data_IF_212843905140
#
_entry.id   IF_212843905140
#
_cell.length_a   1.000
_cell.length_b   1.000
_cell.length_c   1.000
_cell.angle_alpha   90.00
_cell.angle_beta   90.00
_cell.angle_gamma   90.00
#
_symmetry.space_group_name_H-M   'P 1'
#
loop_
_entity.id
_entity.type
_entity.pdbx_description
1 polymer ?
#
# COMPACT_ATOMS: atom_id res chain seq x y z
N UNK A 1 21.39 14.42 30.02
CA UNK A 1 20.16 13.37 29.47
C UNK A 1 20.91 11.91 29.03
N UNK A 2 21.08 11.21 29.53
CA UNK A 2 22.03 9.67 28.81
C UNK A 2 21.44 8.81 28.31
N UNK A 3 21.97 8.97 27.22
CA UNK A 3 21.51 8.50 25.85
C UNK A 3 20.86 6.28 26.04
N UNK A 4 20.91 5.91 27.01
CA UNK A 4 20.60 4.57 27.87
C UNK A 4 19.16 5.03 27.77
N UNK A 5 18.64 5.79 28.09
CA UNK A 5 17.68 6.32 28.75
C UNK A 5 16.52 6.12 27.42
N UNK A 6 17.36 7.04 26.32
CA UNK A 6 17.16 7.39 24.91
C UNK A 6 16.54 6.32 23.88
N UNK A 7 17.14 5.30 24.08
CA UNK A 7 17.64 3.78 24.00
C UNK A 7 15.96 2.88 24.44
N UNK A 8 16.11 3.09 25.70
CA UNK A 8 14.93 2.32 26.11
C UNK A 8 13.66 2.94 26.04
N UNK A 9 13.58 3.96 25.67
CA UNK A 9 12.00 4.30 25.37
C UNK A 9 11.56 4.62 24.23
N UNK A 10 12.78 4.76 22.93
CA UNK A 10 12.65 3.75 21.85
C UNK A 10 12.40 2.44 21.31
N UNK A 11 12.65 1.66 22.25
CA UNK A 11 12.09 0.61 22.60
C UNK A 11 10.88 -0.15 22.80
N UNK A 12 10.70 0.81 24.10
CA UNK A 12 9.23 0.41 24.67
C UNK A 12 8.23 1.09 23.93
N UNK A 13 8.32 2.14 23.08
CA UNK A 13 7.47 2.93 22.44
C UNK A 13 7.30 1.85 20.92
N UNK A 14 7.74 1.35 20.31
CA UNK A 14 8.38 0.21 19.24
C UNK A 14 7.55 -0.84 19.58
N UNK A 15 7.74 -0.90 20.92
CA UNK A 15 7.04 -2.08 21.65
C UNK A 15 5.85 -2.57 21.43
N UNK A 16 4.79 -1.53 22.14
CA UNK A 16 3.88 -1.12 22.77
C UNK A 16 3.25 -0.67 21.28
N UNK A 17 3.78 -0.11 20.57
CA UNK A 17 3.39 0.44 18.95
C UNK A 17 2.98 -1.21 17.89
N UNK A 18 3.99 -2.03 18.68
CA UNK A 18 3.48 -3.25 17.96
C UNK A 18 2.61 -4.23 18.64
N UNK A 19 2.60 -4.19 19.56
CA UNK A 19 1.50 -4.95 20.64
C UNK A 19 -0.26 -4.37 19.84
N UNK A 20 -0.24 -3.29 19.57
CA UNK A 20 -1.25 -2.72 19.34
C UNK A 20 -1.38 -2.92 17.68
N UNK A 21 -0.17 -3.40 17.07
CA UNK A 21 -0.07 -3.96 15.75
C UNK A 21 -0.70 -5.47 15.71
N UNK A 22 -0.26 -6.10 16.63
CA UNK A 22 -0.89 -7.65 16.57
C UNK A 22 -2.04 -7.71 17.30
N UNK A 23 -2.49 -6.94 18.03
CA UNK A 23 -3.97 -7.16 18.31
C UNK A 23 -4.54 -6.37 17.17
N UNK A 24 -4.11 -5.44 16.33
CA UNK A 24 -4.81 -5.54 15.36
C UNK A 24 -4.80 -6.83 14.02
N UNK A 25 -3.51 -6.99 14.18
CA UNK A 25 -3.36 -8.82 13.55
C UNK A 25 -3.84 -10.08 13.67
N UNK A 26 -5.07 -9.95 14.67
CA UNK A 26 -5.68 -10.94 15.35
C UNK A 26 -5.35 -12.49 14.66
N UNK A 27 -4.19 -13.17 15.22
CA UNK A 27 -4.00 -14.75 15.43
C UNK A 27 -3.83 -14.71 13.51
N UNK A 28 -2.59 -14.41 13.15
CA UNK A 28 -1.92 -14.26 11.98
C UNK A 28 -2.53 -15.39 11.12
N UNK A 29 -3.43 -15.56 9.81
CA UNK A 29 -3.46 -17.15 9.58
C UNK A 29 -2.40 -16.47 8.04
N UNK A 30 -2.12 -17.77 7.59
CA UNK A 30 -1.28 -18.13 6.51
C UNK A 30 -2.08 -17.70 5.05
N UNK A 31 -3.63 -18.32 5.20
CA UNK A 31 -4.36 -17.80 4.10
C UNK A 31 -5.30 -16.82 4.46
N UNK A 32 -5.47 -16.17 2.91
CA UNK A 32 -6.22 -15.00 3.20
C UNK A 32 -7.50 -15.56 3.88
N UNK A 33 -8.59 -14.36 4.41
CA UNK A 33 -9.51 -14.33 4.43
C UNK A 33 -10.79 -14.31 3.40
N UNK A 34 -11.82 -14.04 3.20
CA UNK A 34 -12.70 -13.83 2.10
C UNK A 34 -12.73 -12.51 2.19
N UNK A 35 -12.58 -11.62 3.28
CA UNK A 35 -12.54 -10.16 3.48
C UNK A 35 -11.10 -9.51 3.30
N UNK A 36 -10.45 -10.11 3.19
CA UNK A 36 -8.91 -9.50 3.04
C UNK A 36 -8.70 -9.87 1.46
N UNK A 37 -9.17 -11.09 0.55
CA UNK A 37 -9.41 -11.20 -0.49
C UNK A 37 -10.28 -10.35 -1.51
N UNK A 38 -11.35 -10.05 -0.73
CA UNK A 38 -11.89 -8.58 -1.56
C UNK A 38 -11.07 -7.16 -1.10
N UNK A 39 -10.72 -7.06 -0.32
CA UNK A 39 -9.57 -5.69 -0.35
C UNK A 39 -8.42 -5.96 -1.42
N UNK A 40 -7.82 -7.08 -1.52
CA UNK A 40 -6.90 -7.00 -2.55
C UNK A 40 -7.20 -7.38 -4.16
N UNK A 41 -8.61 -7.98 -4.43
CA UNK A 41 -9.09 -7.42 -5.68
C UNK A 41 -9.56 -6.53 -6.08
N UNK A 42 -9.96 -5.65 -5.14
CA UNK A 42 -10.64 -4.08 -5.20
C UNK A 42 -9.04 -3.43 -5.47
N UNK A 43 -8.32 -3.56 -4.96
CA UNK A 43 -6.90 -3.17 -5.23
C UNK A 43 -6.63 -3.52 -6.60
N UNK A 44 -6.49 -4.48 -6.82
CA UNK A 44 -5.85 -5.03 -8.40
C UNK A 44 -6.82 -4.38 -9.34
N UNK A 45 -8.11 -4.98 -9.22
CA UNK A 45 -8.74 -4.21 -10.50
C UNK A 45 -8.87 -2.48 -10.53
N UNK A 46 -9.22 -1.96 -9.81
CA UNK A 46 -8.77 -0.52 -9.40
C UNK A 46 -7.88 -0.13 -9.55
N UNK A 47 -6.51 -0.25 -9.49
CA UNK A 47 -4.98 0.95 -9.15
C UNK A 47 -4.18 0.35 -9.91
N UNK A 48 -3.84 -0.91 -9.93
CA UNK A 48 -2.88 -1.99 -10.84
C UNK A 48 -3.41 -2.50 -12.36
N UNK A 49 -4.68 -3.01 -12.46
CA UNK A 49 -5.09 -3.65 -14.02
C UNK A 49 -5.93 -2.14 -14.09
N UNK A 50 -5.05 -1.08 -15.14
CA UNK A 50 -5.23 -0.30 -15.51
C UNK A 50 -6.41 -0.23 -17.00
N UNK A 51 -5.65 -1.28 -17.62
CA UNK A 51 -6.42 -1.21 -18.84
C UNK A 51 -7.85 -2.46 -18.64
N UNK A 52 -8.36 -2.82 -17.75
CA UNK A 52 -9.01 -3.74 -17.09
C UNK A 52 -9.30 -5.28 -18.43
N UNK A 53 -8.01 -5.91 -18.49
CA UNK A 53 -7.67 -6.77 -19.20
C UNK A 53 -8.03 -8.09 -18.34
N UNK A 54 -7.92 -8.23 -17.08
CA UNK A 54 -8.08 -9.30 -15.96
C UNK A 54 -6.69 -9.48 -15.50
N UNK A 55 -5.52 -9.21 -16.19
CA UNK A 55 -4.01 -9.40 -15.79
C UNK A 55 -3.35 -8.51 -15.48
N UNK A 56 -2.37 -8.49 -14.88
CA UNK A 56 -1.19 -6.87 -14.75
C UNK A 56 0.10 -7.79 -15.56
N UNK A 57 -0.08 -6.63 -16.88
CA UNK A 57 1.34 -6.71 -17.76
C UNK A 57 2.15 -5.86 -17.39
N UNK A 58 3.45 -5.52 -18.08
CA UNK A 58 4.56 -3.97 -17.70
C UNK A 58 3.35 -2.97 -18.19
N UNK A 59 2.64 -3.41 -19.20
CA UNK A 59 1.98 -2.18 -19.69
C UNK A 59 0.93 -1.30 -19.23
N UNK A 60 0.42 -2.37 -18.09
CA UNK A 60 -0.40 -1.07 -17.35
C UNK A 60 0.27 -0.54 -15.73
N UNK A 61 1.86 -0.81 -15.87
CA UNK A 61 2.55 0.34 -15.03
C UNK A 61 3.25 1.11 -16.36
N UNK A 62 3.27 0.72 -17.26
CA UNK A 62 3.43 1.55 -18.13
C UNK A 62 2.23 2.86 -18.65
N UNK A 63 0.74 2.12 -18.60
CA UNK A 63 -0.23 3.14 -18.38
C UNK A 63 -0.66 4.07 -17.11
N UNK A 64 0.04 3.43 -15.94
CA UNK A 64 -0.18 4.32 -14.87
C UNK A 64 0.43 5.68 -14.86
N UNK A 65 1.98 4.74 -15.43
CA UNK A 65 3.00 6.08 -15.61
C UNK A 65 2.95 7.54 -16.21
N UNK A 66 2.22 7.07 -17.46
CA UNK A 66 2.08 7.81 -17.96
C UNK A 66 0.76 8.64 -17.61
N UNK A 67 -0.50 8.33 -17.62
CA UNK A 67 -1.15 9.08 -16.62
C UNK A 67 -1.06 10.23 -15.43
N UNK A 68 -0.04 9.92 -14.76
CA UNK A 68 1.08 9.91 -13.84
C UNK A 68 1.60 11.50 -13.88
N UNK A 69 2.54 11.07 -15.14
CA UNK A 69 3.15 12.37 -15.63
C UNK A 69 2.44 13.13 -16.07
N UNK A 70 1.02 12.82 -16.62
CA UNK A 70 0.17 13.55 -17.27
C UNK A 70 -0.26 14.50 -16.38
N UNK A 71 -1.11 13.80 -15.23
CA UNK A 71 -1.52 14.92 -14.08
C UNK A 71 -0.70 15.99 -12.90
N UNK A 72 0.69 15.33 -13.66
CA UNK A 72 1.98 16.39 -12.88
C UNK A 72 2.31 17.79 -13.31
N UNK A 73 1.77 17.09 -15.29
CA UNK A 73 2.36 18.17 -16.04
C UNK A 73 4.19 17.80 -16.65
N UNK A 74 4.40 16.58 -16.17
CA UNK A 74 6.10 16.33 -16.21
C UNK A 74 5.86 15.82 -17.46
N UNK A 75 6.91 16.46 -18.29
CA UNK A 75 7.02 16.07 -19.88
C UNK A 75 8.06 14.81 -20.19
N UNK A 76 8.29 14.61 -21.35
CA UNK A 76 9.20 13.67 -21.87
C UNK A 76 10.54 14.25 -21.46
N UNK A 77 11.38 13.43 -21.23
CA UNK A 77 12.72 13.92 -21.06
C UNK A 77 13.29 14.95 -20.35
N UNK A 78 12.15 15.29 -19.18
CA UNK A 78 12.74 15.78 -17.90
C UNK A 78 13.09 15.02 -17.02
N UNK A 79 14.03 14.89 -15.68
CA UNK A 79 14.40 14.41 -14.77
C UNK A 79 13.61 13.79 -14.06
N UNK A 80 12.39 14.78 -13.86
CA UNK A 80 11.00 13.55 -13.35
C UNK A 80 10.29 12.45 -13.81
N UNK A 81 10.49 12.98 -15.08
CA UNK A 81 9.96 11.65 -16.09
C UNK A 81 10.19 10.66 -16.36
N UNK A 82 11.76 10.92 -16.34
CA UNK A 82 12.64 9.75 -15.93
C UNK A 82 12.61 8.55 -15.06
N UNK A 83 13.08 9.69 -14.06
CA UNK A 83 13.21 8.96 -12.68
C UNK A 83 11.72 7.97 -12.13
N UNK A 84 10.39 8.60 -12.76
CA UNK A 84 9.45 7.72 -12.69
C UNK A 84 9.38 6.64 -13.72
N UNK A 85 9.95 6.91 -14.85
CA UNK A 85 9.47 5.73 -15.92
C UNK A 85 10.51 4.54 -14.94
N UNK A 86 12.05 4.82 -14.50
CA UNK A 86 12.59 3.76 -13.92
C UNK A 86 12.07 2.95 -12.42
N UNK A 87 11.27 3.78 -11.81
CA UNK A 87 11.04 3.28 -10.86
C UNK A 87 9.49 2.23 -11.18
N UNK A 88 8.81 2.29 -11.66
CA UNK A 88 7.53 1.78 -12.74
C UNK A 88 8.54 0.60 -12.52
N UNK A 89 9.72 0.62 -13.90
CA UNK A 89 9.89 -0.73 -14.31
C UNK A 89 10.63 -1.47 -13.01
N UNK A 90 11.13 -0.77 -12.20
CA UNK A 90 11.91 -1.12 -10.68
C UNK A 90 10.27 -1.58 -9.77
N UNK A 91 9.39 -1.30 -9.63
CA UNK A 91 8.33 -1.68 -9.08
C UNK A 91 7.38 -3.08 -10.04
N UNK A 92 7.22 -2.93 -11.18
CA UNK A 92 6.74 -4.18 -12.10
C UNK A 92 7.88 -5.02 -11.87
N UNK A 93 8.74 -5.61 -11.98
CA UNK A 93 10.25 -6.33 -12.13
C UNK A 93 9.74 -6.74 -10.65
N UNK A 94 10.20 -6.41 -9.71
CA UNK A 94 9.85 -6.94 -8.25
C UNK A 94 8.60 -7.64 -7.70
N UNK A 95 8.06 -6.88 -8.86
CA UNK A 95 5.94 -7.54 -8.12
C UNK A 95 6.39 -8.77 -9.17
N UNK A 96 6.35 -9.36 -10.13
CA UNK A 96 7.06 -10.21 -10.67
C UNK A 96 7.64 -11.18 -10.28
N UNK A 97 8.77 -10.64 -9.64
CA UNK A 97 9.62 -12.05 -8.79
C UNK A 97 8.89 -12.00 -7.97
N UNK A 98 7.30 -11.73 -7.41
CA UNK A 98 7.48 -12.15 -6.04
C UNK A 98 5.84 -12.66 -6.97
N UNK A 99 5.44 -12.31 -7.95
CA UNK A 99 3.12 -12.78 -8.20
C UNK A 99 3.96 -13.78 -9.60
N UNK A 100 4.42 -13.39 -10.27
CA UNK A 100 4.49 -14.24 -11.59
C UNK A 100 5.17 -15.67 -11.01
N UNK A 101 4.53 -16.45 -11.23
CA UNK A 101 4.81 -17.69 -10.62
C UNK A 101 5.08 -18.76 -11.86
N UNK A 102 4.73 -18.48 -13.04
CA UNK A 102 4.54 -19.55 -14.22
C UNK A 102 5.59 -18.73 -15.38
N UNK A 103 5.52 -17.14 -15.22
CA UNK A 103 7.19 -16.75 -15.78
C UNK A 103 6.28 -16.53 -17.51
N UNK A 104 5.11 -16.39 -17.36
CA UNK A 104 4.62 -16.00 -18.94
C UNK A 104 4.63 -14.43 -18.86
N UNK A 105 5.29 -13.53 -17.37
CA UNK A 105 5.13 -12.02 -18.19
C UNK A 105 3.69 -11.51 -17.64
N UNK A 106 2.98 -12.12 -17.22
CA UNK A 106 1.57 -11.63 -16.50
C UNK A 106 1.31 -12.02 -15.64
N UNK A 107 0.49 -11.16 -14.39
CA UNK A 107 0.12 -11.29 -13.13
C UNK A 107 -1.57 -11.24 -13.19
N UNK A 108 -1.66 -13.00 -12.83
CA UNK A 108 -3.51 -13.50 -12.69
C UNK A 108 -3.90 -12.85 -11.42
N UNK A 109 -5.03 -12.87 -11.19
CA UNK A 109 -5.76 -12.72 -9.83
C UNK A 109 -5.52 -14.11 -9.00
N UNK A 110 -5.23 -15.29 -9.59
CA UNK A 110 -4.75 -16.08 -8.34
C UNK A 110 -3.12 -16.00 -8.29
N UNK A 111 -2.47 -15.67 -9.13
CA UNK A 111 -0.85 -15.11 -8.94
C UNK A 111 -1.09 -14.27 -7.79
N UNK A 112 -1.78 -13.14 -7.96
CA UNK A 112 -1.50 -11.81 -6.65
C UNK A 112 -1.89 -12.11 -5.40
N UNK A 113 -3.20 -13.08 -5.84
CA UNK A 113 -3.67 -13.86 -4.38
C UNK A 113 -2.46 -14.84 -3.44
N UNK A 114 -2.29 -15.59 -4.28
CA UNK A 114 -1.46 -16.58 -4.11
C UNK A 114 0.33 -15.69 -3.23
N UNK A 115 0.52 -14.93 -4.18
CA UNK A 115 1.89 -13.95 -3.51
C UNK A 115 1.31 -13.62 -1.91
N UNK A 116 0.23 -13.26 -2.09
CA UNK A 116 0.01 -12.87 -0.75
C UNK A 116 0.18 -13.90 0.74
N UNK A 117 -0.48 -15.03 0.06
CA UNK A 117 -0.28 -16.15 1.01
C UNK A 117 0.93 -16.79 1.13
N UNK A 118 1.51 -16.55 -0.25
CA UNK A 118 3.22 -17.19 0.35
C UNK A 118 4.05 -15.89 1.48
N UNK A 119 3.92 -14.71 0.78
CA UNK A 119 4.34 -13.85 1.95
C UNK A 119 4.10 -13.95 3.40
N UNK A 120 2.46 -14.57 3.50
CA UNK A 120 2.08 -14.37 5.08
C UNK A 120 2.57 -15.59 5.54
N UNK A 121 3.03 -16.93 4.85
CA UNK A 121 3.81 -17.64 5.50
C UNK A 121 4.96 -17.54 5.46
N UNK A 122 5.91 -16.73 4.57
CA UNK A 122 6.83 -16.51 4.66
C UNK A 122 7.46 -15.59 6.17
N UNK A 123 6.21 -14.64 6.41
CA UNK A 123 6.29 -13.91 7.73
C UNK A 123 6.37 -14.52 8.98
N UNK A 124 5.86 -15.58 9.22
CA UNK A 124 5.07 -16.57 10.49
C UNK A 124 6.66 -16.89 10.48
N UNK A 125 7.14 -17.40 9.45
CA UNK A 125 8.75 -18.40 9.81
C UNK A 125 9.36 -17.86 10.06
N UNK A 126 9.65 -16.08 9.52
CA UNK A 126 10.38 -15.76 10.12
C UNK A 126 10.16 -14.74 11.67
N UNK A 127 9.42 -14.77 12.34
CA UNK A 127 9.01 -14.32 13.18
C UNK A 127 9.44 -15.39 14.72
N UNK A 128 9.65 -16.95 14.03
CA UNK A 128 9.76 -17.85 14.97
C UNK A 128 11.56 -17.75 14.78
N UNK A 129 12.31 -16.98 14.59
CA UNK A 129 13.31 -16.93 14.53
C UNK A 129 13.92 -15.74 15.63
N UNK A 130 14.86 -15.86 16.66
CA UNK A 130 15.01 -14.81 17.83
C UNK A 130 15.93 -13.45 17.21
N UNK A 131 15.79 -13.33 16.06
CA UNK A 131 16.86 -12.13 15.60
C UNK A 131 16.07 -11.45 13.96
N UNK A 132 14.66 -11.59 14.38
CA UNK A 132 13.92 -10.83 12.84
C UNK A 132 14.46 -9.59 13.50
N UNK A 133 14.57 -8.98 11.72
CA UNK A 133 14.70 -7.45 11.69
C UNK A 133 13.44 -7.27 11.26
N UNK A 134 12.63 -6.96 12.69
CA UNK A 134 11.12 -6.95 12.87
C UNK A 134 10.44 -5.37 12.31
N UNK A 135 10.84 -4.91 10.89
CA UNK A 135 10.43 -3.92 10.19
C UNK A 135 9.69 -4.40 8.89
N UNK A 136 9.94 -5.70 8.69
CA UNK A 136 9.04 -5.72 7.17
C UNK A 136 7.80 -6.47 7.20
N UNK A 137 6.75 -5.93 7.64
CA UNK A 137 5.52 -6.24 7.64
C UNK A 137 4.93 -6.27 6.32
N UNK A 138 5.41 -6.00 5.21
CA UNK A 138 5.24 -5.56 3.40
C UNK A 138 6.63 -6.35 2.75
N UNK A 139 6.19 -6.88 1.70
CA UNK A 139 7.04 -7.07 0.64
C UNK A 139 7.61 -6.01 -0.22
N UNK A 140 8.97 -6.24 -0.74
CA UNK A 140 9.66 -4.83 -0.49
C UNK A 140 9.13 -4.19 -1.95
N UNK A 141 8.77 -4.77 -3.37
CA UNK A 141 7.94 -3.98 -4.25
C UNK A 141 6.84 -2.81 -3.80
N UNK A 142 6.10 -3.52 -2.49
CA UNK A 142 4.96 -2.86 -1.77
C UNK A 142 5.42 -1.29 -0.96
N UNK A 143 6.49 -1.35 -0.38
CA UNK A 143 7.63 -0.33 0.73
C UNK A 143 7.30 0.44 -0.69
N UNK A 144 8.11 0.32 -2.30
CA UNK A 144 8.65 1.18 -3.35
C UNK A 144 7.27 1.52 -3.29
N UNK A 145 6.49 0.68 -3.70
CA UNK A 145 4.90 1.45 -4.35
C UNK A 145 4.04 2.36 -3.32
N UNK A 146 4.39 2.03 -1.67
CA UNK A 146 3.36 3.13 -0.93
C UNK A 146 4.26 4.02 -0.83
N UNK A 147 5.62 4.62 -0.63
CA UNK A 147 6.24 5.79 -1.19
C UNK A 147 6.06 6.58 -2.16
N UNK A 148 5.75 5.65 -3.82
CA UNK A 148 5.51 6.85 -4.95
C UNK A 148 4.05 6.99 -4.71
N UNK A 149 3.23 5.81 -4.06
CA UNK A 149 1.62 6.53 -4.06
C UNK A 149 1.58 7.22 -3.17
N UNK A 150 2.36 7.55 -2.09
CA UNK A 150 2.14 8.77 -1.60
C UNK A 150 2.99 10.23 -1.91
N UNK A 151 3.81 10.29 -2.81
CA UNK A 151 4.40 11.16 -3.60
C UNK A 151 3.05 11.97 -4.76
N UNK A 152 2.66 10.56 -4.90
CA UNK A 152 1.45 10.82 -6.04
C UNK A 152 0.52 11.54 -5.56
N UNK A 153 0.36 11.39 -4.02
CA UNK A 153 -1.05 11.71 -3.49
C UNK A 153 -0.85 13.48 -2.95
N UNK A 154 0.40 13.39 -2.55
CA UNK A 154 1.38 14.83 -2.23
C UNK A 154 1.44 15.80 -3.19
N UNK A 155 0.62 16.52 -3.54
CA UNK A 155 0.57 17.08 -4.81
C UNK A 155 1.45 18.62 -4.22
N UNK A 156 1.31 19.18 -3.32
CA UNK A 156 2.09 20.42 -3.07
C UNK A 156 3.29 20.06 -2.59
N UNK A 157 3.31 18.87 -2.17
CA UNK A 157 5.10 18.14 -1.84
C UNK A 157 5.33 19.00 -0.33
N UNK A 158 4.34 18.97 0.68
CA UNK A 158 4.55 19.54 1.65
C UNK A 158 4.70 18.30 2.84
N UNK A 159 4.64 16.99 2.33
CA UNK A 159 5.02 15.75 3.06
C UNK A 159 3.88 15.33 3.68
N UNK A 160 2.64 16.20 3.78
CA UNK A 160 1.26 15.55 3.87
C UNK A 160 0.12 15.43 2.99
N UNK A 161 -0.89 14.80 2.59
CA UNK A 161 -1.69 14.02 1.89
C UNK A 161 -2.80 15.03 2.83
N UNK A 162 -3.41 16.27 2.40
CA UNK A 162 -4.69 16.49 2.58
C UNK A 162 -6.47 16.41 1.62
N UNK A 163 -6.98 16.37 2.32
CA UNK A 163 -8.26 16.07 1.47
C UNK A 163 -8.34 16.48 -0.16
N UNK A 164 -8.28 17.42 -0.55
CA UNK A 164 -8.39 17.73 -1.56
C UNK A 164 -7.82 17.08 -2.45
N UNK A 165 -6.39 17.14 -2.57
CA UNK A 165 -5.18 16.23 -2.89
C UNK A 165 -5.81 14.54 -2.80
N UNK A 166 -6.00 14.09 -1.75
CA UNK A 166 -6.66 12.74 -1.52
C UNK A 166 -7.44 12.64 -2.58
N UNK A 167 -8.83 13.29 -2.65
CA UNK A 167 -9.67 13.12 -3.42
C UNK A 167 -9.66 13.54 -4.87
N UNK A 168 -8.86 14.41 -5.40
CA UNK A 168 -8.55 14.64 -6.93
C UNK A 168 -7.60 13.63 -7.29
N UNK A 169 -6.78 12.83 -6.87
CA UNK A 169 -6.05 11.33 -7.27
C UNK A 169 -6.87 10.88 -7.04
N UNK A 170 -7.62 10.12 -6.10
CA UNK A 170 -8.59 9.06 -6.53
C UNK A 170 -9.65 9.01 -7.39
N UNK A 171 -10.14 9.99 -7.38
CA UNK A 171 -11.34 10.14 -8.44
C UNK A 171 -10.78 10.36 -10.00
N UNK A 172 -9.41 10.20 -10.01
CA UNK A 172 -9.13 9.78 -11.54
C UNK A 172 -9.18 8.20 -11.60
N UNK A 173 -9.13 7.17 -10.36
CA UNK A 173 -9.70 5.83 -10.37
C UNK A 173 -10.35 5.15 -10.49
N UNK A 174 -11.49 6.31 -10.42
CA UNK A 174 -12.84 6.35 -11.04
C UNK A 174 -13.47 6.14 -9.51
N UNK A 175 -12.79 6.36 -8.57
CA UNK A 175 -14.01 6.70 -7.16
C UNK A 175 -14.81 7.90 -7.10
N UNK A 176 -15.91 7.85 -6.48
CA UNK A 176 -16.60 9.54 -6.73
C UNK A 176 -16.50 10.03 -5.36
N UNK A 177 -16.29 11.69 -5.54
CA UNK A 177 -15.27 12.76 -4.89
C UNK A 177 -16.39 12.26 -3.45
N UNK A 178 -17.44 12.21 -3.76
CA UNK A 178 -18.22 11.96 -1.60
C UNK A 178 -17.73 10.60 -1.37
N UNK A 179 -17.04 9.64 -1.79
CA UNK A 179 -16.90 8.14 -1.20
C UNK A 179 -15.00 8.30 -1.07
N UNK A 180 -14.51 9.62 -1.87
CA UNK A 180 -13.09 9.63 -1.41
C UNK A 180 -12.98 10.88 -0.23
N UNK A 181 -13.85 11.85 -0.02
CA UNK A 181 -13.98 12.62 0.93
C UNK A 181 -13.82 11.50 2.14
N UNK A 182 -15.23 11.14 2.07
CA UNK A 182 -15.94 10.25 3.48
C UNK A 182 -14.55 9.37 4.10
N UNK A 183 -14.14 8.51 2.84
CA UNK A 183 -13.21 7.29 2.93
C UNK A 183 -11.49 8.35 4.17
N UNK A 184 -11.35 9.55 3.25
CA UNK A 184 -10.29 10.23 3.90
C UNK A 184 -11.02 10.80 5.26
N UNK A 185 -12.23 11.37 5.99
CA UNK A 185 -12.35 11.31 6.98
C UNK A 185 -12.24 10.53 7.97
N UNK A 186 -12.37 9.40 7.49
CA UNK A 186 -12.54 8.02 8.22
C UNK A 186 -11.15 7.70 8.61
N UNK A 187 -9.78 7.66 7.69
CA UNK A 187 -8.76 6.85 8.41
C UNK A 187 -7.71 8.35 8.86
N UNK A 188 -8.36 9.72 8.08
CA UNK A 188 -7.41 10.98 9.10
C UNK A 188 -8.11 11.03 10.38
N UNK A 189 -8.75 10.23 10.78
CA UNK A 189 -9.91 10.56 12.55
C UNK A 189 -10.50 11.86 12.26
N UNK A 190 -11.16 12.32 11.37
CA UNK A 190 -11.76 13.32 11.26
C UNK A 190 -10.95 14.68 10.78
N UNK A 191 -9.69 14.31 10.58
CA UNK A 191 -8.38 15.44 10.10
C UNK A 191 -8.03 15.89 11.73
N UNK A 192 -7.91 14.82 12.67
CA UNK A 192 -7.18 14.33 13.85
C UNK A 192 -5.80 14.25 13.80
N UNK A 193 -5.55 13.09 12.61
CA UNK A 193 -3.91 12.93 12.51
C UNK A 193 -3.72 12.98 10.80
N UNK A 194 -2.63 13.78 11.30
CA UNK A 194 -1.66 14.31 9.83
C UNK A 194 -1.04 12.84 9.22
N UNK A 195 -1.76 12.98 8.30
CA UNK A 195 -1.52 12.07 6.68
C UNK A 195 0.09 12.37 6.17
N UNK A 196 1.05 11.68 6.78
CA UNK A 196 2.89 11.90 6.43
C UNK A 196 2.92 10.47 6.13
N UNK A 197 4.14 10.30 5.37
CA UNK A 197 4.42 9.26 4.82
C UNK A 197 4.50 7.70 5.87
N UNK A 198 4.89 8.57 6.87
CA UNK A 198 4.86 7.40 8.07
C UNK A 198 3.42 7.06 8.68
N UNK A 199 2.38 7.60 8.25
CA UNK A 199 1.06 7.03 8.67
C UNK A 199 0.26 6.63 7.63
N UNK A 200 0.73 7.07 6.37
CA UNK A 200 0.37 6.39 5.25
C UNK A 200 1.02 5.13 4.97
N UNK A 201 1.47 4.87 5.34
CA UNK A 201 2.43 3.30 5.15
C UNK A 201 1.83 2.44 6.67
N UNK A 202 1.38 2.98 7.41
CA UNK A 202 0.66 2.04 8.56
C UNK A 202 -0.67 1.48 8.23
N UNK A 203 -1.29 2.50 7.27
CA UNK A 203 -2.93 2.44 6.85
C UNK A 203 -2.51 1.08 5.55
N UNK A 204 -1.73 1.78 4.80
CA UNK A 204 -1.58 0.22 4.05
C UNK A 204 -1.03 -0.63 4.54
N UNK A 205 0.08 -1.16 5.42
CA UNK A 205 0.08 -2.28 6.10
C UNK A 205 -1.12 -3.24 6.50
N UNK A 206 -1.87 -1.57 7.29
CA UNK A 206 -3.70 -2.62 8.07
C UNK A 206 -4.07 -2.33 6.27
N UNK A 207 -4.39 -1.76 5.26
CA UNK A 207 -5.49 -2.01 3.98
C UNK A 207 -4.96 -3.58 3.65
N UNK A 208 -3.44 -3.93 3.50
CA UNK A 208 -3.07 -5.26 3.21
C UNK A 208 -2.79 -6.66 3.65
N UNK A 209 -2.87 -6.47 5.05
CA UNK A 209 -2.47 -7.31 6.21
C UNK A 209 -3.55 -7.70 6.80
N UNK A 210 -4.61 -6.28 7.84
CA UNK A 210 -5.40 -6.73 9.10
C UNK A 210 -6.81 -7.54 7.92
N UNK A 211 -7.08 -8.39 8.77
CA UNK A 211 -8.63 -8.82 8.91
C UNK A 211 -9.30 -8.10 9.34
N UNK A 212 -8.97 -7.03 10.25
CA UNK A 212 -9.96 -6.51 11.01
C UNK A 212 -10.96 -5.66 10.21
N UNK A 213 -12.51 -5.83 10.38
CA UNK A 213 -13.07 -4.57 9.50
C UNK A 213 -13.06 -3.32 9.95
N UNK A 214 -12.56 -3.03 11.09
CA UNK A 214 -12.61 -1.78 11.98
C UNK A 214 -11.45 -1.23 11.82
N UNK A 215 -10.28 -1.76 10.78
CA UNK A 215 -9.24 -1.10 10.46
C UNK A 215 -9.36 0.11 9.72
N UNK A 216 -8.91 1.36 10.15
CA UNK A 216 -8.67 2.62 9.43
C UNK A 216 -8.35 2.49 7.89
N UNK A 217 -6.91 1.83 7.94
CA UNK A 217 -6.39 1.18 6.22
C UNK A 217 -7.49 0.67 5.67
N UNK A 218 -8.04 0.33 5.88
CA UNK A 218 -9.60 -0.12 5.30
C UNK A 218 -10.03 0.76 4.12
N UNK A 219 -10.40 2.40 4.68
CA UNK A 219 -10.44 3.02 3.76
C UNK A 219 -9.47 3.77 2.77
N UNK A 220 -8.17 3.40 2.58
CA UNK A 220 -7.67 4.36 2.01
C UNK A 220 -7.22 4.48 0.66
N UNK A 221 -8.33 3.76 -0.16
CA UNK A 221 -8.40 3.64 -1.10
C UNK A 221 -9.98 3.96 -1.88
N UNK A 222 -10.55 4.56 -1.21
CA UNK A 222 -11.61 5.40 -0.99
C UNK A 222 -12.90 5.16 -1.52
N UNK A 223 -12.75 3.00 -1.05
CA UNK A 223 -14.00 2.38 -0.47
C UNK A 223 -14.42 2.22 0.85
N UNK A 224 -15.52 2.63 1.56
CA UNK A 224 -16.37 2.49 2.61
C UNK A 224 -16.54 1.14 3.31
N UNK A 225 -16.89 0.30 2.34
CA UNK A 225 -17.30 -0.92 3.16
C UNK A 225 -16.04 -2.26 2.23
N UNK A 226 -15.99 -3.33 2.82
CA UNK A 226 -15.60 -4.75 2.44
C UNK A 226 -16.02 -5.76 3.00
N UNK A 227 -17.41 -5.43 3.23
CA UNK A 227 -18.05 -6.54 4.10
C UNK A 227 -19.07 -6.99 2.98
N UNK A 228 -19.33 -6.46 2.31
CA UNK A 228 -20.90 -7.21 1.28
C UNK A 228 -20.50 -8.13 0.24
#
# INVERSE_FOLDING_TARGET
>A
MDATHILESASVFVRSKWRKMEAVMGLFNPKLSDFQKRKLLHEFHTFFDVNKDGTLEAKDFELAREKICQMSGWKPGTDKYKKTSELFSQIWRKLQDAGDSNVDGRITVEEWLNMWEIFNKESLQMESKENSDDTKNIPDWLDKYIEYKFALLDRTGDGEIDVEEYEYVISEFGVPSKDARNAFLMFSENHGKKVDIDYFRELCVQFYRSDDPCALGNFINGRLSYTD
#
